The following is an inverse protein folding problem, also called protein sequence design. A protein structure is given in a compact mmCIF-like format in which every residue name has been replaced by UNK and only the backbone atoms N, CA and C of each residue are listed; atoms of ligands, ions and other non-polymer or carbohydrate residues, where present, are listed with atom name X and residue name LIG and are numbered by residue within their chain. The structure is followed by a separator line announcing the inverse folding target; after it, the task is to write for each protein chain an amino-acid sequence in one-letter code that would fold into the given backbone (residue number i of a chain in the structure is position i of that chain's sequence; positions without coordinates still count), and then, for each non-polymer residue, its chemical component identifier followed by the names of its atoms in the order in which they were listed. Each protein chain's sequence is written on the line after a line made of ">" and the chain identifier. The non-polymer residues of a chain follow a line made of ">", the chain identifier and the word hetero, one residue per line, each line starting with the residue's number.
data_IF_425121231152
#
_entry.id   IF_425121231152
#
_cell.length_a   1.000
_cell.length_b   1.000
_cell.length_c   1.000
_cell.angle_alpha   90.00
_cell.angle_beta   90.00
_cell.angle_gamma   90.00
#
_symmetry.space_group_name_H-M   'P 1'
#
loop_
_entity.id
_entity.type
_entity.pdbx_description
1 polymer ?
#
# COMPACT_ATOMS: atom_id res chain seq x y z
N UNK A 1 18.10 10.90 12.91
CA UNK A 1 17.38 11.32 14.00
C UNK A 1 16.36 10.97 14.05
N UNK A 2 15.58 10.36 15.37
CA UNK A 2 14.26 9.77 15.36
C UNK A 2 13.11 10.94 15.92
N UNK A 3 12.44 11.26 14.86
CA UNK A 3 11.38 12.03 15.85
C UNK A 3 10.07 11.49 16.25
N UNK A 4 9.43 12.18 17.59
CA UNK A 4 8.32 11.55 18.38
C UNK A 4 7.03 11.56 17.90
N UNK A 5 6.04 10.64 18.03
CA UNK A 5 4.87 10.44 17.87
C UNK A 5 4.19 10.69 18.98
N UNK A 6 3.38 11.46 19.61
CA UNK A 6 2.49 11.47 20.53
C UNK A 6 0.90 10.88 20.08
N UNK A 7 0.56 10.17 20.11
CA UNK A 7 -1.27 10.00 20.05
C UNK A 7 -1.83 9.42 21.06
N UNK A 8 -3.38 10.28 21.36
CA UNK A 8 -4.12 9.89 22.60
C UNK A 8 -5.22 8.91 22.27
N UNK A 9 -5.66 7.51 23.09
CA UNK A 9 -5.97 5.96 22.25
C UNK A 9 -7.30 6.17 23.08
N UNK A 10 -8.39 6.18 22.29
CA UNK A 10 -9.24 5.50 23.43
C UNK A 10 -9.29 4.42 23.90
N UNK A 11 -10.09 4.35 25.06
CA UNK A 11 -9.82 3.17 25.84
C UNK A 11 -9.50 1.13 25.43
N UNK A 12 -10.44 1.25 24.29
CA UNK A 12 -10.44 0.07 23.53
C UNK A 12 -9.52 -0.20 22.78
N UNK A 13 -8.38 0.93 22.46
CA UNK A 13 -7.36 0.38 21.16
C UNK A 13 -5.94 0.85 22.56
N UNK A 14 -6.43 1.57 23.79
CA UNK A 14 -5.15 1.50 24.77
C UNK A 14 -5.37 -0.13 25.25
N UNK A 15 -6.14 -0.62 25.28
CA UNK A 15 -6.06 -2.45 26.01
C UNK A 15 -5.56 -3.20 24.90
N UNK A 16 -6.06 -3.06 23.66
CA UNK A 16 -5.55 -3.93 22.73
C UNK A 16 -3.96 -3.54 22.32
N UNK A 17 -3.40 -2.84 22.63
CA UNK A 17 -2.18 -2.03 22.45
C UNK A 17 -0.88 -2.82 23.62
N UNK A 18 -1.95 -3.13 25.19
CA UNK A 18 -1.54 -3.32 25.97
C UNK A 18 -1.30 -4.80 26.30
N UNK A 19 -2.42 -5.14 25.51
CA UNK A 19 -1.91 -6.91 25.04
C UNK A 19 -1.13 -7.22 24.14
N UNK A 20 -1.04 -6.41 23.29
CA UNK A 20 0.40 -6.89 22.10
C UNK A 20 1.77 -6.52 22.85
N UNK A 21 1.70 -5.61 24.08
CA UNK A 21 3.26 -5.83 24.22
C UNK A 21 3.26 -6.26 25.91
N UNK A 22 4.39 -6.67 25.98
CA UNK A 22 5.07 -7.56 27.46
C UNK A 22 6.00 -8.49 27.37
N UNK A 23 6.33 -9.40 28.06
CA UNK A 23 7.54 -10.26 28.48
C UNK A 23 7.05 -11.31 27.61
N UNK A 24 5.43 -12.12 27.78
CA UNK A 24 5.21 -13.04 26.67
C UNK A 24 4.46 -12.75 25.09
N UNK A 25 5.30 -11.50 24.87
CA UNK A 25 4.35 -10.81 23.41
C UNK A 25 5.98 -10.70 22.31
N UNK A 26 5.21 -10.30 21.03
CA UNK A 26 6.54 -10.64 20.14
C UNK A 26 7.09 -9.10 20.75
N UNK A 27 6.55 -8.20 21.32
CA UNK A 27 6.66 -6.58 21.00
C UNK A 27 7.06 -6.15 23.23
N UNK A 28 7.94 -5.84 22.84
CA UNK A 28 8.48 -5.53 24.15
C UNK A 28 7.91 -4.30 24.60
N UNK A 29 7.88 -3.34 23.83
CA UNK A 29 7.03 -2.03 24.27
C UNK A 29 5.97 -1.30 23.24
N UNK A 30 4.88 -1.08 23.44
CA UNK A 30 3.61 0.43 22.81
C UNK A 30 4.76 0.67 21.45
N UNK A 31 5.64 1.21 21.37
CA UNK A 31 6.62 2.17 20.50
C UNK A 31 7.10 1.11 19.59
N UNK A 32 7.49 0.05 19.84
CA UNK A 32 7.75 -0.74 18.71
C UNK A 32 6.45 -2.03 18.17
N UNK A 33 5.25 -2.18 19.17
CA UNK A 33 4.41 -2.36 18.00
C UNK A 33 4.06 -1.28 16.86
N UNK A 34 3.72 -0.13 17.01
CA UNK A 34 3.19 0.64 16.57
C UNK A 34 4.21 0.90 15.18
N UNK A 35 5.66 0.99 15.52
CA UNK A 35 6.48 1.12 14.28
C UNK A 35 6.15 -0.38 13.18
N UNK A 36 6.26 -1.41 14.04
CA UNK A 36 5.59 -2.55 13.13
C UNK A 36 4.71 -2.29 12.49
N UNK A 37 3.22 -1.39 12.64
CA UNK A 37 2.57 -1.95 12.60
C UNK A 37 2.66 -0.62 11.31
N UNK A 38 2.98 0.68 11.74
CA UNK A 38 3.75 1.64 10.13
C UNK A 38 4.22 1.36 9.01
N UNK A 39 5.10 0.25 9.43
CA UNK A 39 5.56 -0.42 8.51
C UNK A 39 4.74 -1.83 7.44
N UNK A 40 4.40 -1.84 8.46
CA UNK A 40 3.63 -2.94 7.45
C UNK A 40 2.43 -2.50 6.87
N UNK A 41 2.23 -1.19 7.19
CA UNK A 41 1.17 -0.15 6.35
C UNK A 41 1.79 0.48 5.27
N UNK A 42 3.04 0.67 5.43
CA UNK A 42 4.18 1.00 4.20
C UNK A 42 4.44 -0.09 3.45
N UNK A 43 4.33 -1.06 4.08
CA UNK A 43 4.31 -2.09 3.18
C UNK A 43 2.97 -2.88 2.07
N UNK A 44 1.69 -2.23 2.75
CA UNK A 44 0.84 -2.70 2.30
C UNK A 44 0.92 -1.47 1.02
N UNK A 45 1.06 -0.50 1.20
CA UNK A 45 0.98 0.97 -0.23
C UNK A 45 1.72 -0.14 -1.07
N UNK A 46 3.21 -0.09 -0.69
CA UNK A 46 3.76 -1.36 -1.41
C UNK A 46 3.37 -2.30 -2.16
N UNK A 47 2.19 -2.89 -1.65
CA UNK A 47 1.87 -3.77 -1.90
C UNK A 47 0.83 -3.74 -3.58
N UNK A 48 0.53 -2.29 -3.52
CA UNK A 48 -0.28 -1.76 -4.46
C UNK A 48 0.91 -1.65 -6.19
N UNK A 49 1.65 -1.15 -5.70
CA UNK A 49 2.83 -1.52 -6.74
C UNK A 49 2.93 -2.58 -7.05
N UNK A 50 3.56 -3.56 -6.57
CA UNK A 50 3.47 -5.33 -6.59
C UNK A 50 2.41 -5.54 -7.29
N UNK A 51 1.14 -5.58 -6.52
CA UNK A 51 -0.46 -5.84 -7.85
C UNK A 51 -0.42 -5.10 -8.79
N UNK A 52 0.01 -3.56 -8.99
CA UNK A 52 -0.05 -3.06 -10.59
C UNK A 52 1.02 -3.59 -11.22
N UNK A 53 2.02 -4.36 -10.85
CA UNK A 53 3.46 -5.14 -11.73
C UNK A 53 2.85 -6.36 -12.24
N UNK A 54 2.00 -7.04 -11.21
CA UNK A 54 1.49 -8.67 -11.46
C UNK A 54 0.45 -8.21 -12.90
N UNK A 55 -0.53 -6.90 -11.97
CA UNK A 55 -1.63 -6.54 -13.19
C UNK A 55 -0.85 -6.53 -14.30
N UNK A 56 0.01 -5.38 -14.80
CA UNK A 56 0.52 -5.44 -15.87
C UNK A 56 1.20 -6.09 -16.82
N UNK A 57 1.75 -7.11 -15.94
CA UNK A 57 1.94 -8.97 -16.62
C UNK A 57 0.98 -10.07 -17.33
N UNK A 58 -0.05 -9.73 -16.66
CA UNK A 58 -1.34 -9.92 -17.01
C UNK A 58 -1.92 -9.59 -18.12
N UNK A 59 -1.85 -7.89 -17.99
CA UNK A 59 -2.62 -7.05 -19.40
C UNK A 59 -1.33 -7.16 -20.55
N UNK A 60 -0.01 -7.26 -20.67
CA UNK A 60 0.74 -7.63 -21.53
C UNK A 60 0.25 -9.01 -22.33
N UNK A 61 -0.19 -10.37 -21.32
CA UNK A 61 -0.49 -11.57 -21.95
C UNK A 61 -2.30 -11.47 -22.50
N UNK A 62 -3.15 -10.62 -22.31
CA UNK A 62 -4.36 -10.27 -22.40
C UNK A 62 -3.81 -9.05 -23.48
N UNK A 63 -2.75 -8.44 -24.42
CA UNK A 63 -2.71 -7.54 -25.22
C UNK A 63 -3.14 -6.44 -24.47
N UNK A 64 -3.64 -6.19 -23.89
CA UNK A 64 -4.05 -4.76 -22.69
C UNK A 64 -2.88 -3.40 -22.50
N UNK A 65 -2.38 -3.53 -23.51
CA UNK A 65 -1.22 -2.77 -23.72
C UNK A 65 -1.55 -1.54 -24.97
N UNK A 66 -0.27 -0.16 -24.93
CA UNK A 66 -0.48 0.26 -26.30
C UNK A 66 0.87 0.75 -25.59
N UNK A 67 1.31 1.33 -27.17
CA UNK A 67 2.63 1.98 -27.85
C UNK A 67 2.58 3.85 -26.89
N UNK A 68 3.32 3.94 -26.15
CA UNK A 68 3.30 5.12 -25.59
C UNK A 68 3.80 6.31 -26.62
N UNK A 69 3.13 7.69 -26.83
CA UNK A 69 3.17 8.76 -27.57
C UNK A 69 4.24 9.55 -26.89
N UNK A 70 5.19 9.52 -25.51
CA UNK A 70 6.18 9.95 -24.87
C UNK A 70 5.32 11.08 -24.01
N UNK A 71 4.16 11.57 -24.44
CA UNK A 71 3.20 12.78 -23.92
C UNK A 71 2.03 12.23 -22.87
N UNK A 72 2.15 11.82 -21.24
CA UNK A 72 1.37 11.31 -20.44
C UNK A 72 -0.12 12.00 -20.72
N UNK A 73 -0.06 12.90 -20.93
CA UNK A 73 -1.74 13.42 -20.82
C UNK A 73 -2.28 12.63 -21.82
N UNK A 74 -1.54 12.49 -23.15
CA UNK A 74 -2.47 11.89 -24.40
C UNK A 74 -2.90 10.52 -24.20
N UNK A 75 -1.47 9.68 -23.41
CA UNK A 75 -1.43 8.69 -23.35
C UNK A 75 -2.08 8.28 -21.79
N UNK A 76 -2.81 9.10 -21.35
CA UNK A 76 -3.18 9.19 -19.96
C UNK A 76 -5.25 8.98 -20.82
N UNK A 77 -4.82 9.75 -21.99
CA UNK A 77 -6.55 9.53 -22.34
C UNK A 77 -6.98 8.26 -23.05
N UNK A 78 -6.04 7.99 -23.91
CA UNK A 78 -6.17 6.81 -24.30
C UNK A 78 -5.87 5.69 -24.04
N UNK A 79 -5.50 5.71 -23.26
CA UNK A 79 -5.45 3.86 -21.87
C UNK A 79 -7.09 4.22 -21.31
N UNK A 80 -7.83 5.54 -21.08
CA UNK A 80 -8.85 5.32 -20.31
C UNK A 80 -9.91 5.22 -21.41
N UNK A 81 -9.62 5.47 -22.79
CA UNK A 81 -10.46 5.54 -23.94
C UNK A 81 -10.62 4.16 -24.08
N UNK A 82 -9.50 3.06 -24.36
CA UNK A 82 -9.20 1.93 -24.16
C UNK A 82 -10.16 1.05 -23.42
N UNK A 83 -9.62 1.07 -22.01
CA UNK A 83 -10.55 0.36 -21.19
C UNK A 83 -11.86 0.93 -20.68
N UNK A 84 -12.50 1.85 -21.31
CA UNK A 84 -13.78 2.04 -21.50
C UNK A 84 -14.42 0.84 -23.29
N UNK A 85 -13.62 0.94 -23.84
CA UNK A 85 -13.95 0.04 -25.03
C UNK A 85 -13.42 -1.10 -24.75
N UNK A 86 -13.20 -1.72 -23.94
CA UNK A 86 -13.04 -3.39 -23.22
C UNK A 86 -11.74 -3.92 -24.25
N UNK A 87 -10.78 -2.90 -24.39
CA UNK A 87 -9.39 -3.18 -24.93
C UNK A 87 -10.20 -3.39 -26.87
N UNK A 88 -10.69 -3.04 -27.03
CA UNK A 88 -11.00 -3.40 -28.45
C UNK A 88 -10.03 -2.83 -29.18
#
# INVERSE_FOLDING_TARGET
>A
MSDRINARLPKPLADHVSRMVGQDSIFETPSEYIRSLIRKDMESEFSQVYTAVIDGFTDIKEGRYMESTGDWKKDKELFLKKQSENWQ
#
